data_IF_296137670773
#
_entry.id   IF_296137670773
#
_cell.length_a   1.000
_cell.length_b   1.000
_cell.length_c   1.000
_cell.angle_alpha   90.00
_cell.angle_beta   90.00
_cell.angle_gamma   90.00
#
_symmetry.space_group_name_H-M   'P 1'
#
loop_
_entity.id
_entity.type
_entity.pdbx_description
1 polymer ?
#
# COMPACT_ATOMS: atom_id res chain seq x y z
N UNK A 1 6.12 -0.74 -29.64
CA UNK A 1 5.79 -2.69 -29.93
C UNK A 1 4.58 -2.81 -28.75
N UNK A 2 3.84 -3.82 -29.37
CA UNK A 2 3.00 -4.03 -28.28
C UNK A 2 3.95 -5.46 -27.52
N UNK A 3 3.54 -6.12 -26.53
CA UNK A 3 3.89 -6.97 -26.26
C UNK A 3 3.41 -8.12 -26.49
N UNK A 4 4.00 -9.49 -26.99
CA UNK A 4 3.33 -10.65 -27.75
C UNK A 4 3.06 -11.29 -25.91
N UNK A 5 1.53 -11.09 -25.88
CA UNK A 5 1.17 -11.97 -24.08
C UNK A 5 -0.02 -12.97 -24.71
N UNK A 6 0.51 -14.18 -24.40
CA UNK A 6 -0.45 -15.65 -24.33
C UNK A 6 -2.03 -15.18 -24.43
N UNK A 7 -3.15 -14.86 -25.17
CA UNK A 7 -4.74 -14.78 -24.63
C UNK A 7 -5.27 -15.44 -23.79
N UNK A 8 -4.40 -16.54 -23.18
CA UNK A 8 -4.92 -16.91 -22.00
C UNK A 8 -4.52 -16.74 -20.90
N UNK A 9 -3.49 -15.39 -20.59
CA UNK A 9 -3.09 -14.50 -19.66
C UNK A 9 -3.64 -12.79 -19.94
N UNK A 10 -4.39 -12.94 -20.74
CA UNK A 10 -5.17 -11.77 -21.44
C UNK A 10 -6.48 -12.22 -20.55
N UNK A 11 -6.84 -13.34 -20.87
CA UNK A 11 -8.12 -13.54 -20.46
C UNK A 11 -7.88 -14.04 -19.43
N UNK A 12 -7.21 -14.71 -18.33
CA UNK A 12 -6.78 -14.90 -16.71
C UNK A 12 -6.91 -12.90 -16.18
N UNK A 13 -6.47 -12.04 -16.67
CA UNK A 13 -6.21 -10.84 -16.28
C UNK A 13 -7.73 -10.11 -16.46
N UNK A 14 -8.36 -10.19 -17.24
CA UNK A 14 -9.51 -10.01 -17.36
C UNK A 14 -10.83 -10.62 -16.46
N UNK A 15 -10.64 -12.22 -16.41
CA UNK A 15 -11.13 -12.53 -15.15
C UNK A 15 -11.25 -11.99 -13.56
N UNK A 16 -9.98 -11.72 -13.30
CA UNK A 16 -9.06 -10.89 -11.79
C UNK A 16 -10.35 -9.46 -11.91
N UNK A 17 -10.33 -8.82 -12.99
CA UNK A 17 -11.10 -7.95 -13.03
C UNK A 17 -12.47 -7.60 -13.26
N UNK A 18 -13.45 -8.39 -13.22
CA UNK A 18 -14.69 -8.97 -13.79
C UNK A 18 -14.67 -9.59 -11.89
N UNK A 19 -13.97 -10.42 -11.52
CA UNK A 19 -14.66 -10.93 -10.72
C UNK A 19 -14.19 -10.08 -9.06
N UNK A 20 -13.25 -8.95 -9.16
CA UNK A 20 -13.32 -7.69 -8.61
C UNK A 20 -13.93 -6.58 -8.60
N UNK A 21 -14.88 -6.70 -9.95
CA UNK A 21 -15.68 -5.65 -9.76
C UNK A 21 -16.75 -5.82 -9.35
N UNK A 22 -17.43 -7.12 -9.34
CA UNK A 22 -18.81 -7.88 -9.24
C UNK A 22 -18.29 -7.91 -7.50
N UNK A 23 -17.82 -8.71 -7.25
CA UNK A 23 -17.17 -8.36 -5.29
C UNK A 23 -17.79 -6.82 -4.97
N UNK A 24 -17.31 -6.33 -5.77
CA UNK A 24 -17.13 -4.85 -5.11
C UNK A 24 -18.71 -3.79 -5.25
N UNK A 25 -18.95 -4.21 -6.29
CA UNK A 25 -20.64 -4.08 -6.44
C UNK A 25 -21.55 -5.31 -5.85
N UNK A 26 -21.11 -5.91 -5.38
CA UNK A 26 -22.10 -6.65 -4.65
C UNK A 26 -23.05 -5.90 -3.47
N UNK A 27 -23.66 -6.13 -3.21
CA UNK A 27 -24.93 -5.28 -2.19
C UNK A 27 -24.39 -4.85 -1.22
N UNK A 28 -23.35 -6.17 -0.72
CA UNK A 28 -22.66 -5.79 1.16
C UNK A 28 -21.23 -5.19 0.79
N UNK A 29 -20.45 -4.79 -0.41
CA UNK A 29 -19.68 -3.65 -0.81
C UNK A 29 -19.82 -2.08 -0.58
N UNK A 30 -18.58 -1.80 -0.13
CA UNK A 30 -18.27 -0.52 0.01
C UNK A 30 -18.82 0.91 -1.22
N UNK A 31 -18.68 -0.09 -2.61
CA UNK A 31 -18.69 0.14 -4.06
C UNK A 31 -17.29 0.59 -4.73
N UNK A 32 -17.91 0.56 -5.30
CA UNK A 32 -16.12 1.29 -6.44
C UNK A 32 -16.46 2.60 -6.00
N UNK A 33 -15.30 3.44 -5.87
CA UNK A 33 -14.77 4.77 -5.67
C UNK A 33 -14.66 5.14 -7.17
N UNK A 34 -14.96 6.49 -7.74
CA UNK A 34 -14.63 7.04 -8.74
C UNK A 34 -13.52 6.73 -9.89
N UNK A 35 -12.74 7.04 -9.33
CA UNK A 35 -11.22 6.61 -10.01
C UNK A 35 -10.70 5.05 -10.18
N UNK A 36 -11.58 4.14 -9.27
CA UNK A 36 -11.63 2.66 -9.34
C UNK A 36 -12.38 2.32 -10.82
N UNK A 37 -13.67 2.93 -10.55
CA UNK A 37 -14.42 2.65 -11.83
C UNK A 37 -13.83 2.90 -12.67
N UNK A 38 -13.42 4.15 -13.20
CA UNK A 38 -12.17 4.58 -14.36
C UNK A 38 -10.66 3.72 -14.92
N UNK A 39 -9.86 3.61 -13.24
CA UNK A 39 -9.45 2.50 -13.64
C UNK A 39 -9.44 0.81 -14.23
N UNK A 40 -10.90 0.14 -13.76
CA UNK A 40 -10.83 -0.87 -14.36
C UNK A 40 -10.95 -0.66 -16.00
N UNK A 41 -11.84 0.44 -16.02
CA UNK A 41 -12.47 0.64 -17.57
C UNK A 41 -10.91 1.11 -18.45
N UNK A 42 -10.00 1.82 -18.31
CA UNK A 42 -8.95 1.98 -18.69
C UNK A 42 -8.24 0.77 -19.10
N UNK A 43 -8.05 -0.23 -17.92
CA UNK A 43 -7.19 -1.54 -17.92
C UNK A 43 -7.89 -2.12 -18.84
N UNK A 44 -9.80 -2.67 -18.87
CA UNK A 44 -9.81 -3.47 -19.76
C UNK A 44 -10.08 -3.02 -21.24
N UNK A 45 -9.81 -1.87 -20.96
CA UNK A 45 -9.89 -1.37 -23.22
C UNK A 45 -8.61 -2.12 -23.19
N UNK A 46 -7.32 -1.31 -22.08
CA UNK A 46 -6.03 -1.76 -23.10
C UNK A 46 -5.81 -3.29 -23.11
N UNK A 47 -6.38 -4.17 -22.30
CA UNK A 47 -6.58 -5.56 -22.15
C UNK A 47 -7.27 -5.98 -23.49
N UNK A 48 -8.53 -5.70 -24.14
CA UNK A 48 -8.94 -5.58 -25.42
C UNK A 48 -8.37 -5.29 -26.43
N UNK A 49 -7.45 -4.02 -26.76
CA UNK A 49 -6.70 -3.31 -27.49
C UNK A 49 -5.42 -4.35 -27.94
N UNK A 50 -4.38 -4.42 -26.78
CA UNK A 50 -3.01 -4.88 -26.66
C UNK A 50 -2.91 -5.95 -26.51
N UNK A 51 -4.14 -6.95 -25.71
CA UNK A 51 -3.64 -7.68 -24.77
C UNK A 51 -3.01 -7.58 -23.62
N UNK A 52 -2.53 -6.10 -23.31
CA UNK A 52 -1.66 -6.01 -22.08
C UNK A 52 -1.80 -4.92 -22.12
N UNK A 53 -2.08 -4.50 -20.16
CA UNK A 53 -2.28 -3.55 -19.27
C UNK A 53 -1.04 -2.72 -19.47
N UNK A 54 -0.01 -2.96 -19.65
CA UNK A 54 1.51 -2.70 -19.65
C UNK A 54 2.16 -2.75 -20.93
N UNK A 55 3.06 -2.17 -21.03
CA UNK A 55 4.04 -2.38 -22.42
C UNK A 55 5.37 -2.62 -21.61
N UNK A 56 6.12 -1.99 -20.48
CA UNK A 56 7.13 -2.22 -20.13
C UNK A 56 7.70 -3.39 -19.39
N UNK A 57 8.15 -4.45 -19.48
CA UNK A 57 8.35 -6.04 -18.28
C UNK A 57 9.12 -5.75 -17.38
N UNK A 58 9.85 -4.69 -16.92
CA UNK A 58 10.10 -4.89 -15.61
C UNK A 58 9.22 -4.20 -14.73
N UNK A 59 7.88 -3.55 -14.94
CA UNK A 59 6.79 -3.53 -14.31
C UNK A 59 5.99 -4.21 -13.97
N UNK A 60 6.20 -5.83 -14.25
CA UNK A 60 5.63 -6.83 -13.88
C UNK A 60 6.20 -8.31 -14.34
N UNK A 61 5.20 -8.99 -14.05
CA UNK A 61 5.86 -10.48 -14.78
C UNK A 61 5.43 -10.87 -15.91
N UNK A 62 6.61 -11.29 -16.81
CA UNK A 62 6.24 -11.24 -18.14
C UNK A 62 5.13 -12.38 -18.03
N UNK A 63 4.58 -13.31 -17.27
CA UNK A 63 3.88 -14.32 -17.21
C UNK A 63 2.36 -13.73 -16.94
N UNK A 64 2.02 -12.43 -16.80
CA UNK A 64 0.85 -11.71 -16.39
C UNK A 64 0.65 -10.62 -17.47
N UNK A 65 -0.27 -10.40 -18.02
CA UNK A 65 -1.05 -8.93 -18.35
C UNK A 65 -1.38 -8.04 -17.94
N UNK A 66 -1.15 -8.15 -16.51
CA UNK A 66 -1.11 -6.84 -15.28
C UNK A 66 0.29 -6.71 -14.84
N UNK A 67 0.26 -5.56 -14.82
CA UNK A 67 1.52 -4.65 -13.81
C UNK A 67 1.95 -5.24 -12.56
N UNK A 68 2.24 -5.06 -12.36
CA UNK A 68 2.51 -5.55 -10.51
C UNK A 68 1.56 -4.74 -9.76
N UNK A 69 2.15 -3.20 -9.82
CA UNK A 69 0.89 -2.15 -9.32
C UNK A 69 -0.67 -2.38 -9.34
N UNK A 70 -0.66 -2.69 -10.62
CA UNK A 70 -2.56 -3.06 -11.03
C UNK A 70 -2.77 -4.25 -10.61
N UNK A 71 -1.93 -5.37 -10.21
CA UNK A 71 -2.37 -6.64 -9.13
C UNK A 71 -2.41 -6.32 -8.12
N UNK A 72 -1.76 -5.14 -6.60
CA UNK A 72 -2.09 -4.50 -5.94
C UNK A 72 -3.20 -4.20 -5.42
N UNK A 73 -3.62 -2.83 -6.82
CA UNK A 73 -4.68 -2.31 -6.53
C UNK A 73 -6.00 -2.88 -6.62
N UNK A 74 -6.18 -4.24 -8.12
CA UNK A 74 -7.13 -5.30 -7.61
C UNK A 74 -7.42 -5.76 -6.37
N UNK A 75 -5.78 -6.27 -5.53
CA UNK A 75 -6.24 -6.85 -4.53
C UNK A 75 -6.46 -5.97 -3.11
N UNK A 76 -5.99 -4.71 -3.07
CA UNK A 76 -6.86 -3.73 -2.89
C UNK A 76 -8.49 -3.38 -2.26
N UNK A 77 -8.84 -3.48 -3.80
CA UNK A 77 -10.38 -3.44 -3.67
C UNK A 77 -11.07 -5.03 -3.03
N UNK A 78 -10.33 -6.22 -3.82
CA UNK A 78 -10.87 -7.35 -3.11
C UNK A 78 -10.70 -7.30 -1.70
N UNK A 79 -10.08 -6.94 -1.10
CA UNK A 79 -9.57 -6.91 0.22
C UNK A 79 -10.88 -5.58 0.71
N UNK A 80 -11.03 -4.93 0.41
CA UNK A 80 -11.88 -3.89 0.91
C UNK A 80 -13.37 -4.19 0.56
N UNK A 81 -13.70 -4.88 -0.68
CA UNK A 81 -15.31 -5.90 -0.64
C UNK A 81 -14.87 -6.83 0.28
N UNK A 82 -14.13 -7.62 0.67
CA UNK A 82 -13.89 -9.01 1.53
C UNK A 82 -14.33 -8.17 2.88
N UNK A 83 -13.63 -7.29 3.54
CA UNK A 83 -13.57 -6.14 4.88
C UNK A 83 -14.72 -6.11 5.35
N UNK A 84 -15.97 -6.09 4.51
CA UNK A 84 -17.20 -5.47 5.01
C UNK A 84 -17.90 -7.03 5.52
N UNK A 85 -17.46 -7.92 4.79
CA UNK A 85 -18.31 -9.14 5.11
C UNK A 85 -17.71 -10.06 5.69
N UNK A 86 -17.23 -10.02 6.45
CA UNK A 86 -16.37 -10.69 7.36
C UNK A 86 -14.99 -11.21 7.28
N UNK A 87 -14.21 -10.93 7.86
CA UNK A 87 -12.30 -10.48 7.77
C UNK A 87 -11.96 -11.79 7.84
N UNK A 88 -11.43 -12.07 6.42
CA UNK A 88 -10.51 -13.60 6.86
C UNK A 88 -9.70 -13.41 7.36
N UNK A 89 -10.01 -14.15 8.78
CA UNK A 89 -8.90 -14.40 9.21
C UNK A 89 -7.63 -15.26 8.89
N UNK A 90 -6.60 -14.84 8.04
CA UNK A 90 -5.58 -14.90 7.81
C UNK A 90 -5.15 -16.17 9.10
N UNK A 91 -5.57 -17.69 8.63
CA UNK A 91 -5.00 -18.73 9.21
C UNK A 91 -3.44 -18.12 9.96
N UNK A 92 -3.01 -17.58 10.79
CA UNK A 92 -2.02 -17.60 11.05
C UNK A 92 -1.00 -19.05 11.32
N UNK A 93 -0.86 -19.06 10.23
CA UNK A 93 -0.32 -20.86 9.85
C UNK A 93 -0.11 -21.57 11.18
N UNK A 94 -1.54 -22.26 11.39
CA UNK A 94 -1.44 -23.20 12.60
C UNK A 94 -1.05 -24.25 11.70
N UNK A 95 0.65 -24.59 12.06
CA UNK A 95 1.48 -25.90 11.57
C UNK A 95 -0.25 -27.19 11.61
N UNK A 96 -0.49 -27.46 10.51
CA UNK A 96 -1.45 -29.18 10.78
C UNK A 96 -0.18 -29.64 10.91
N UNK A 97 -0.10 -30.26 11.96
CA UNK A 97 0.43 -31.18 12.83
C UNK A 97 -0.17 -32.19 12.16
N UNK A 98 0.13 -33.44 11.09
CA UNK A 98 -0.66 -34.25 10.19
C UNK A 98 -0.09 -35.48 11.68
N UNK A 99 -1.30 -35.44 11.92
CA UNK A 99 -1.13 -36.90 13.45
C UNK A 99 -0.93 -38.33 12.50
N UNK A 100 0.37 -38.60 12.50
CA UNK A 100 0.01 -39.77 12.01
C UNK A 100 1.00 -40.30 12.32
N UNK A 101 2.12 -40.61 13.94
CA UNK A 101 2.86 -41.09 14.24
C UNK A 101 2.55 -41.07 16.03
N UNK A 102 1.86 -41.86 16.42
CA UNK A 102 2.45 -42.04 18.11
C UNK A 102 3.97 -41.60 18.35
N UNK A 103 4.47 -40.81 18.20
CA UNK A 103 5.15 -40.38 19.16
C UNK A 103 5.33 -39.41 20.34
N UNK A 104 5.25 -40.08 21.11
CA UNK A 104 5.22 -39.50 23.00
C UNK A 104 5.57 -38.36 22.76
N UNK A 105 4.78 -37.17 23.84
CA UNK A 105 5.07 -36.21 24.08
C UNK A 105 6.04 -36.25 25.12
N UNK A 106 7.30 -35.08 24.50
CA UNK A 106 8.61 -35.24 24.87
C UNK A 106 8.36 -33.27 25.30
N UNK A 107 8.10 -32.64 25.91
CA UNK A 107 7.97 -31.53 26.32
C UNK A 107 9.10 -30.49 25.55
N UNK A 108 8.48 -29.92 24.88
CA UNK A 108 9.65 -29.34 23.70
C UNK A 108 9.24 -27.70 24.68
N UNK A 109 10.31 -28.15 25.95
CA UNK A 109 10.67 -26.71 26.39
C UNK A 109 12.01 -26.29 26.38
N UNK A 110 11.94 -24.67 25.41
CA UNK A 110 12.90 -24.41 24.21
C UNK A 110 14.29 -23.93 25.47
N UNK A 111 15.45 -24.87 24.83
CA UNK A 111 16.20 -24.91 25.75
C UNK A 111 17.24 -23.48 25.31
N UNK A 112 16.30 -22.27 25.03
CA UNK A 112 17.34 -21.09 25.06
C UNK A 112 16.56 -19.89 26.31
N UNK A 113 17.07 -19.11 27.20
CA UNK A 113 16.66 -18.08 27.42
C UNK A 113 15.57 -17.59 26.94
N UNK A 114 14.46 -17.05 28.37
CA UNK A 114 13.49 -16.54 27.20
C UNK A 114 13.81 -14.94 27.24
N UNK A 115 13.84 -14.47 25.98
CA UNK A 115 14.07 -12.70 25.69
C UNK A 115 13.64 -12.14 26.96
N UNK A 116 12.49 -12.44 27.37
CA UNK A 116 12.02 -11.76 28.57
C UNK A 116 12.58 -12.11 30.16
N UNK A 117 13.28 -13.27 30.06
CA UNK A 117 13.68 -13.54 31.55
C UNK A 117 14.70 -12.25 32.27
N UNK A 118 15.48 -11.85 31.08
CA UNK A 118 16.38 -10.83 31.22
C UNK A 118 16.18 -9.54 31.47
N UNK A 119 14.35 -9.24 30.85
CA UNK A 119 14.12 -7.91 31.14
C UNK A 119 14.06 -7.52 32.90
N UNK A 120 15.12 -7.13 33.49
CA UNK A 120 14.67 -6.60 35.42
C UNK A 120 13.87 -5.52 35.38
N UNK A 121 12.82 -5.42 35.67
CA UNK A 121 11.59 -4.54 35.62
C UNK A 121 12.36 -3.66 36.44
N UNK A 122 13.07 -2.49 36.02
CA UNK A 122 13.97 -1.68 37.03
C UNK A 122 12.71 -0.58 37.12
N UNK A 123 12.05 -1.13 38.93
CA UNK A 123 10.89 -0.42 39.39
C UNK A 123 11.16 0.99 39.53
N UNK A 124 12.45 1.25 39.09
CA UNK A 124 12.83 2.84 39.40
C UNK A 124 13.19 3.34 38.22
N UNK A 125 12.21 3.71 37.59
CA UNK A 125 12.12 4.80 36.02
C UNK A 125 12.25 6.19 36.55
N UNK A 126 13.19 6.68 36.31
CA UNK A 126 12.95 8.39 36.59
C UNK A 126 11.95 8.86 35.44
N UNK A 127 10.85 9.65 36.58
CA UNK A 127 9.67 10.58 36.11
C UNK A 127 10.31 10.82 34.11
N UNK A 128 9.18 10.35 33.36
CA UNK A 128 9.81 11.01 32.48
C UNK A 128 9.64 12.42 31.96
N UNK A 129 9.96 13.31 31.56
CA UNK A 129 9.52 14.99 31.65
C UNK A 129 8.24 15.21 30.91
N UNK A 130 7.32 15.63 30.85
CA UNK A 130 5.82 15.28 30.47
C UNK A 130 6.11 15.93 29.41
N UNK A 131 5.31 14.81 28.43
CA UNK A 131 5.21 14.82 27.17
C UNK A 131 4.46 15.95 26.32
N UNK A 132 5.19 16.59 25.35
CA UNK A 132 4.96 17.88 24.50
C UNK A 132 3.17 17.95 23.70
N UNK A 133 2.73 18.61 24.56
CA UNK A 133 1.42 18.83 24.27
C UNK A 133 1.42 18.62 22.21
N UNK A 134 0.54 18.07 21.80
CA UNK A 134 -0.06 17.93 20.49
C UNK A 134 -0.33 19.61 20.10
N UNK A 135 0.18 19.58 18.80
CA UNK A 135 -0.23 21.30 18.44
C UNK A 135 -1.39 21.68 17.70
N UNK A 136 -2.35 22.63 18.75
CA UNK A 136 -3.53 23.13 18.48
C UNK A 136 -3.92 23.26 16.96
N UNK A 137 -4.23 22.34 15.79
CA UNK A 137 -4.87 22.97 14.87
C UNK A 137 -5.69 24.28 14.52
N UNK A 138 -5.45 25.20 14.20
CA UNK A 138 -6.70 26.31 13.73
C UNK A 138 -7.43 26.48 12.69
N UNK A 139 -8.29 26.16 12.40
CA UNK A 139 -9.01 26.04 11.46
C UNK A 139 -8.83 27.66 10.27
N UNK A 140 -7.81 27.55 9.29
CA UNK A 140 -7.98 28.58 8.85
C UNK A 140 -9.30 29.14 8.07
N UNK A 141 -9.80 30.55 8.25
CA UNK A 141 -10.66 31.16 7.41
C UNK A 141 -11.12 31.04 6.25
N UNK A 142 -12.55 30.42 5.78
CA UNK A 142 -12.91 30.69 4.69
C UNK A 142 -12.21 32.03 3.50
N UNK A 143 -11.22 31.84 2.38
CA UNK A 143 -11.57 32.71 1.40
C UNK A 143 -12.35 32.57 0.30
N UNK A 144 -13.64 33.14 0.41
CA UNK A 144 -14.25 33.39 -0.28
C UNK A 144 -14.39 33.46 -1.66
N UNK A 145 -14.94 32.62 -2.61
CA UNK A 145 -14.56 32.80 -4.14
C UNK A 145 -15.13 34.14 -4.23
N UNK A 146 -14.14 34.79 -5.32
CA UNK A 146 -14.64 35.79 -6.37
C UNK A 146 -14.00 35.24 -7.78
N UNK A 147 -14.93 34.49 -8.19
CA UNK A 147 -15.05 34.82 -9.75
C UNK A 147 -14.62 36.09 -10.68
N UNK A 148 -13.32 35.89 -10.58
CA UNK A 148 -13.10 37.36 -12.32
C UNK A 148 -12.52 36.41 -13.29
N UNK A 149 -13.15 36.07 -14.41
CA UNK A 149 -12.62 36.12 -15.35
C UNK A 149 -11.91 36.90 -16.09
N UNK A 150 -10.71 36.98 -16.61
CA UNK A 150 -9.70 37.68 -17.78
C UNK A 150 -8.78 36.56 -18.11
N UNK A 151 -9.11 36.38 -19.37
CA UNK A 151 -7.75 36.34 -20.43
C UNK A 151 -6.95 36.74 -20.40
N UNK A 152 -5.60 36.44 -20.32
CA UNK A 152 -4.29 36.70 -21.08
C UNK A 152 -3.68 35.60 -21.45
N UNK A 153 -3.32 36.03 -22.37
CA UNK A 153 -1.73 35.56 -23.07
C UNK A 153 -0.33 35.70 -22.66
N UNK A 154 0.37 34.17 -22.70
CA UNK A 154 2.00 34.78 -22.18
C UNK A 154 2.46 35.57 -22.73
N UNK A 155 4.00 35.82 -22.42
CA UNK A 155 4.69 35.24 -21.24
C UNK A 155 5.49 36.31 -20.48
N UNK A 156 5.80 35.81 -19.32
CA UNK A 156 7.38 36.48 -18.43
C UNK A 156 7.65 35.69 -17.77
N UNK A 157 9.31 36.08 -18.04
CA UNK A 157 10.46 34.90 -17.60
C UNK A 157 10.68 35.60 -16.04
N UNK A 158 11.90 34.82 -15.46
CA UNK A 158 12.10 35.60 -14.18
C UNK A 158 11.45 34.74 -13.24
N UNK A 159 11.97 33.84 -12.11
CA UNK A 159 13.46 33.95 -11.44
C UNK A 159 13.79 32.28 -10.69
N UNK A 160 14.44 31.46 -11.09
CA UNK A 160 14.88 30.08 -10.36
C UNK A 160 15.06 30.78 -9.24
N UNK A 161 14.50 30.36 -8.15
CA UNK A 161 15.24 30.12 -6.83
C UNK A 161 16.43 28.93 -6.60
N UNK A 162 17.43 29.68 -6.05
CA UNK A 162 18.55 28.96 -6.47
C UNK A 162 17.97 27.88 -4.58
N UNK A 163 18.59 27.01 -4.71
CA UNK A 163 18.91 26.13 -3.38
C UNK A 163 19.99 26.30 -2.86
N UNK A 164 19.66 26.93 -1.56
CA UNK A 164 20.96 26.98 -0.45
C UNK A 164 21.73 25.84 0.13
N UNK A 165 22.94 26.18 0.15
CA UNK A 165 24.13 25.49 0.38
C UNK A 165 23.94 24.41 1.75
N UNK A 166 23.52 23.10 1.31
CA UNK A 166 24.27 21.97 2.31
C UNK A 166 25.07 22.49 3.63
N UNK A 167 25.10 22.67 5.00
CA UNK A 167 25.84 23.01 5.64
C UNK A 167 26.00 21.41 6.60
N UNK A 168 27.55 21.07 6.49
CA UNK A 168 28.21 19.90 7.22
C UNK A 168 28.01 20.13 8.29
N UNK A 169 27.37 19.47 9.41
CA UNK A 169 27.83 19.41 10.84
C UNK A 169 29.63 18.98 10.98
N UNK A 170 29.91 19.79 11.31
CA UNK A 170 31.37 18.96 11.42
C UNK A 170 31.61 18.25 12.71
N UNK A 171 31.94 17.03 13.24
CA UNK A 171 31.55 16.47 14.30
C UNK A 171 32.35 17.24 15.60
N UNK A 172 31.49 17.17 16.36
CA UNK A 172 32.24 17.26 18.20
C UNK A 172 32.89 15.77 18.27
N UNK A 173 34.40 16.07 17.93
CA UNK A 173 35.48 15.54 18.59
C UNK A 173 35.57 15.70 20.01
N UNK A 174 35.57 14.62 20.84
CA UNK A 174 36.30 14.38 22.07
C UNK A 174 36.86 15.98 22.99
N UNK A 175 36.22 16.14 24.13
CA UNK A 175 37.12 16.45 25.04
C UNK A 175 37.22 15.36 26.61
N UNK A 176 38.32 14.86 27.10
CA UNK A 176 38.44 14.36 28.16
C UNK A 176 38.67 15.25 28.67
#
# INVERSE_FOLDING_TARGET
>A
MARDIDDKKTKKALRKLRKAKSRAESEDGPGLTDWEKEFFEGVEERLETFGSAFNDPEKGNLDSALSARQTHIVREIDKKARKKNGGMKRSSFKPKLKSDSKTKTNNFSPRGRDINDDIETNINAPKMPPQPSSPTLYLASTHTEENKRATNDAPSTSETAKPLPFKVIQGGKAQS
#
